data_IF_765999061531
#
_entry.id   IF_765999061531
#
_cell.length_a   1.000
_cell.length_b   1.000
_cell.length_c   1.000
_cell.angle_alpha   90.00
_cell.angle_beta   90.00
_cell.angle_gamma   90.00
#
_symmetry.space_group_name_H-M   'P 1'
#
loop_
_entity.id
_entity.type
_entity.pdbx_description
1 polymer ?
#
# COMPACT_ATOMS: atom_id res chain seq x y z
N UNK A 1 -2.55 -5.42 35.60
CA UNK A 1 -2.75 -5.93 34.07
C UNK A 1 -3.25 -4.86 33.80
N UNK A 2 -4.05 -4.02 34.09
CA UNK A 2 -4.51 -2.71 33.26
C UNK A 2 -3.46 -1.87 32.65
N UNK A 3 -2.18 -1.67 33.15
CA UNK A 3 -1.28 -0.40 33.04
C UNK A 3 -0.77 -0.86 31.32
N UNK A 4 -0.46 -1.96 30.94
CA UNK A 4 0.57 -2.65 29.80
C UNK A 4 -1.48 -2.63 28.76
N UNK A 5 -2.01 -2.49 28.77
CA UNK A 5 -3.21 -2.56 28.21
C UNK A 5 -3.73 -1.10 28.08
N UNK A 6 -3.14 -0.12 28.89
CA UNK A 6 -3.22 1.50 28.70
C UNK A 6 -1.77 2.07 28.21
N UNK A 7 -0.75 1.64 28.23
CA UNK A 7 0.36 1.49 27.67
C UNK A 7 0.43 1.51 25.71
N UNK A 8 -0.25 0.21 25.82
CA UNK A 8 -0.67 -0.19 24.27
C UNK A 8 -1.31 0.99 23.79
N UNK A 9 -2.74 0.77 24.11
CA UNK A 9 -3.72 1.53 23.78
C UNK A 9 -2.90 3.77 23.42
N UNK A 10 -2.18 3.97 24.74
CA UNK A 10 -1.82 5.29 24.46
C UNK A 10 -0.49 5.38 23.58
N UNK A 11 0.46 4.20 23.96
CA UNK A 11 1.18 4.59 22.21
C UNK A 11 1.30 3.77 21.15
N UNK A 12 -0.05 3.51 20.68
CA UNK A 12 -0.44 3.39 19.10
C UNK A 12 -0.94 4.20 18.49
N UNK A 13 -0.05 4.27 17.10
CA UNK A 13 -0.38 5.18 16.66
C UNK A 13 -1.72 5.47 15.68
N UNK A 14 -2.54 6.42 15.37
CA UNK A 14 -3.87 6.35 15.28
C UNK A 14 -3.87 5.43 13.60
N UNK A 15 -4.55 4.25 13.93
CA UNK A 15 -5.11 3.13 12.84
C UNK A 15 -4.82 4.28 11.32
N UNK A 16 -4.54 4.32 10.26
CA UNK A 16 -5.02 4.37 8.91
C UNK A 16 -6.70 4.11 8.60
N UNK A 17 -7.36 4.89 8.30
CA UNK A 17 -9.06 4.77 8.42
C UNK A 17 -8.68 3.22 7.47
N UNK A 18 -9.91 2.37 7.36
CA UNK A 18 -10.09 1.26 7.12
C UNK A 18 -10.09 1.38 5.32
N UNK A 19 -10.49 2.60 4.65
CA UNK A 19 -10.44 2.82 3.37
C UNK A 19 -9.03 2.40 3.00
N UNK A 20 -8.08 3.81 3.63
CA UNK A 20 -6.62 3.66 3.51
C UNK A 20 -5.89 2.32 3.01
N UNK A 21 -6.01 1.54 4.05
CA UNK A 21 -5.95 0.24 3.91
C UNK A 21 -6.42 -0.95 3.25
N UNK A 22 -7.93 -0.52 2.30
CA UNK A 22 -8.13 -1.51 1.77
C UNK A 22 -7.44 -1.86 0.04
N UNK A 23 -6.88 -2.88 0.38
CA UNK A 23 -6.22 -3.72 -0.67
C UNK A 23 -7.15 -4.69 -1.68
N UNK A 24 -7.62 -4.86 -3.50
CA UNK A 24 -8.55 -5.21 -3.41
C UNK A 24 -8.00 -6.95 -2.92
N UNK A 25 -9.42 -7.97 -2.94
CA UNK A 25 -8.65 -9.50 -2.90
C UNK A 25 -7.80 -10.23 -3.50
N UNK A 26 -7.46 -9.92 -4.56
CA UNK A 26 -6.45 -10.74 -5.28
C UNK A 26 -5.36 -10.04 -5.64
N UNK A 27 -4.98 -8.68 -4.64
CA UNK A 27 -3.81 -8.09 -4.22
C UNK A 27 -3.61 -8.48 -2.70
N UNK A 28 -4.63 -8.74 -1.93
CA UNK A 28 -4.19 -9.36 -0.84
C UNK A 28 -3.65 -10.77 -0.56
N UNK A 29 -4.12 -11.49 -1.97
CA UNK A 29 -3.57 -12.99 -2.17
C UNK A 29 -2.13 -12.74 -2.55
N UNK A 30 -1.82 -12.14 -3.49
CA UNK A 30 -0.51 -11.92 -4.46
C UNK A 30 0.23 -11.39 -2.72
N UNK A 31 0.00 -10.56 -2.26
CA UNK A 31 0.69 -10.13 -0.54
C UNK A 31 1.09 -11.09 0.17
N UNK A 32 -0.09 -12.06 0.02
CA UNK A 32 0.48 -13.12 1.11
C UNK A 32 1.00 -13.87 0.51
N UNK A 33 1.25 -14.48 -0.76
CA UNK A 33 2.02 -15.53 -1.33
C UNK A 33 3.33 -14.85 -1.74
N UNK A 34 3.95 -13.63 -1.97
CA UNK A 34 4.99 -13.17 -1.82
C UNK A 34 5.37 -12.58 0.00
N UNK A 35 4.77 -12.57 0.64
CA UNK A 35 5.40 -12.82 2.18
C UNK A 35 5.09 -14.67 2.47
N UNK A 36 4.75 -15.43 2.10
CA UNK A 36 5.09 -16.43 2.29
C UNK A 36 6.53 -17.20 1.59
N UNK A 37 6.70 -16.43 0.58
CA UNK A 37 8.01 -17.22 -0.23
C UNK A 37 9.51 -16.31 -0.15
N UNK A 38 9.05 -15.17 0.33
CA UNK A 38 9.82 -14.21 1.23
C UNK A 38 10.67 -15.50 2.59
N UNK A 39 9.00 -15.90 3.66
CA UNK A 39 9.92 -16.73 4.60
C UNK A 39 10.28 -17.69 4.75
N UNK A 40 10.00 -18.09 3.78
CA UNK A 40 10.96 -19.81 3.08
C UNK A 40 12.29 -19.52 2.68
N UNK A 41 12.26 -18.05 1.97
CA UNK A 41 13.83 -17.81 1.22
C UNK A 41 14.69 -17.64 2.18
N UNK A 42 14.03 -16.73 3.68
CA UNK A 42 14.57 -16.01 4.92
C UNK A 42 15.31 -17.12 5.50
N UNK A 43 14.25 -18.47 5.53
CA UNK A 43 14.78 -19.60 6.51
C UNK A 43 16.09 -20.34 5.24
N UNK A 44 15.58 -21.01 4.38
CA UNK A 44 16.53 -21.99 3.79
C UNK A 44 18.16 -21.39 3.16
N UNK A 45 17.50 -20.09 3.08
CA UNK A 45 18.73 -19.46 2.30
C UNK A 45 19.58 -19.74 0.84
N UNK A 46 18.75 -20.51 -0.02
CA UNK A 46 19.20 -21.29 -1.42
C UNK A 46 18.62 -20.43 -2.49
N UNK A 47 19.03 -20.66 -3.44
CA UNK A 47 18.72 -19.48 -4.56
C UNK A 47 17.44 -19.56 -5.31
N UNK A 48 17.35 -21.08 -5.30
CA UNK A 48 15.69 -21.30 -5.76
C UNK A 48 14.73 -20.66 -5.25
N UNK A 49 14.46 -20.58 -3.99
CA UNK A 49 13.86 -19.97 -2.90
C UNK A 49 13.73 -18.24 -2.86
N UNK A 50 15.00 -17.92 -3.33
CA UNK A 50 15.33 -16.58 -3.69
C UNK A 50 14.61 -16.16 -4.65
N UNK A 51 14.41 -16.78 -6.11
CA UNK A 51 13.65 -17.21 -7.38
C UNK A 51 12.44 -16.85 -7.45
N UNK A 52 11.87 -17.66 -6.23
CA UNK A 52 10.26 -18.21 -6.15
C UNK A 52 9.97 -16.42 -5.36
N UNK A 53 10.70 -15.94 -4.45
CA UNK A 53 10.42 -15.14 -4.02
C UNK A 53 9.94 -13.79 -4.87
N UNK A 54 11.05 -13.66 -5.75
CA UNK A 54 11.57 -12.82 -6.41
C UNK A 54 10.27 -12.35 -7.71
N UNK A 55 9.69 -14.13 -8.09
CA UNK A 55 8.85 -13.91 -9.02
C UNK A 55 7.38 -14.02 -8.35
N UNK A 56 6.98 -13.90 -6.87
CA UNK A 56 5.90 -13.42 -6.41
C UNK A 56 6.19 -11.74 -6.37
N UNK A 57 7.48 -11.42 -5.81
CA UNK A 57 7.70 -9.74 -5.66
C UNK A 57 7.52 -9.53 -7.16
N UNK A 58 7.50 -9.27 -7.86
CA UNK A 58 7.29 -9.00 -9.42
C UNK A 58 5.66 -8.71 -9.53
N UNK A 59 5.28 -9.73 -9.71
CA UNK A 59 3.65 -10.27 -9.80
C UNK A 59 2.93 -9.00 -8.68
N UNK A 60 3.48 -9.14 -7.76
CA UNK A 60 2.67 -8.54 -6.45
C UNK A 60 3.17 -7.02 -6.79
N UNK A 61 4.30 -6.67 -7.06
CA UNK A 61 4.13 -4.56 -7.33
C UNK A 61 3.54 -4.77 -9.14
N UNK A 62 3.31 -5.74 -10.54
CA UNK A 62 3.03 -5.24 -11.33
C UNK A 62 1.52 -5.08 -11.04
N UNK A 63 0.40 -5.73 -10.20
CA UNK A 63 -0.61 -5.45 -9.62
C UNK A 63 -0.86 -4.51 -8.73
N UNK A 64 0.07 -3.52 -7.92
CA UNK A 64 -0.04 -2.68 -7.34
C UNK A 64 0.24 -1.80 -8.02
N UNK A 65 1.18 -1.67 -9.31
CA UNK A 65 1.41 -0.38 -9.97
C UNK A 65 0.03 -0.35 -10.84
N UNK A 66 -0.51 -1.48 -11.35
CA UNK A 66 -2.07 -1.43 -12.40
C UNK A 66 -3.30 -0.87 -11.18
N UNK A 67 -3.19 -1.32 -10.06
CA UNK A 67 -4.28 -1.05 -9.39
C UNK A 67 -3.41 0.95 -8.72
N UNK A 68 -3.34 1.43 -8.88
CA UNK A 68 -2.94 2.65 -8.51
C UNK A 68 -2.77 3.49 -9.75
N UNK A 69 -2.51 2.91 -10.49
CA UNK A 69 -2.70 3.31 -12.23
C UNK A 69 -4.13 4.02 -12.43
N UNK A 70 -5.36 2.96 -12.25
CA UNK A 70 -6.68 2.76 -12.54
C UNK A 70 -7.00 3.97 -11.34
N UNK A 71 -6.42 3.59 -9.91
CA UNK A 71 -6.92 4.48 -9.05
C UNK A 71 -6.91 5.98 -9.45
N UNK A 72 -5.74 6.56 -9.61
CA UNK A 72 -5.17 7.99 -10.60
C UNK A 72 -6.34 7.93 -11.35
N UNK A 73 -6.39 7.29 -12.38
CA UNK A 73 -6.87 7.78 -13.65
C UNK A 73 -8.98 7.80 -13.42
N UNK A 74 -8.87 7.04 -12.42
CA UNK A 74 -10.31 7.01 -12.02
C UNK A 74 -10.53 8.39 -11.50
N UNK A 75 -9.52 8.71 -10.51
CA UNK A 75 -9.32 9.94 -9.86
C UNK A 75 -9.68 11.33 -10.33
N UNK A 76 -8.62 11.66 -11.40
CA UNK A 76 -8.43 12.30 -12.48
C UNK A 76 -9.61 12.66 -13.18
N UNK A 77 -10.56 11.47 -13.61
CA UNK A 77 -11.71 11.22 -14.40
C UNK A 77 -13.00 12.36 -13.77
N UNK A 78 -13.12 11.97 -12.43
CA UNK A 78 -14.17 12.87 -11.95
C UNK A 78 -13.25 14.20 -11.16
N UNK A 79 -12.39 14.47 -11.60
CA UNK A 79 -12.18 15.94 -11.21
C UNK A 79 -12.25 17.28 -12.30
N UNK A 80 -13.59 18.13 -11.20
CA UNK A 80 -14.35 19.16 -12.21
C UNK A 80 -14.02 20.69 -11.52
N UNK A 81 -14.41 21.36 -12.37
CA UNK A 81 -14.36 22.86 -11.76
C UNK A 81 -15.40 23.10 -10.85
N UNK A 82 -16.77 22.43 -10.74
CA UNK A 82 -18.07 22.85 -10.32
C UNK A 82 -18.05 22.72 -8.82
N UNK A 83 -16.97 21.53 -8.48
CA UNK A 83 -17.05 21.32 -7.10
C UNK A 83 -16.17 21.74 -6.43
N UNK A 84 -14.79 22.37 -7.37
CA UNK A 84 -14.25 22.87 -6.41
C UNK A 84 -12.45 21.72 -6.60
N UNK A 85 -13.10 20.08 -6.54
CA UNK A 85 -11.82 18.85 -6.69
C UNK A 85 -10.95 19.14 -7.43
N UNK A 86 -10.67 19.65 -8.82
CA UNK A 86 -9.81 20.26 -9.22
C UNK A 86 -8.89 21.65 -8.62
N UNK A 87 -9.37 21.91 -7.89
CA UNK A 87 -8.76 23.04 -7.65
C UNK A 87 -8.10 22.74 -6.14
N UNK A 88 -8.72 21.93 -5.33
CA UNK A 88 -7.94 20.97 -3.50
C UNK A 88 -7.21 20.44 -4.45
N UNK A 89 -7.44 19.79 -5.91
CA UNK A 89 -6.05 18.41 -5.94
C UNK A 89 -4.90 18.93 -6.34
N UNK A 90 -4.70 20.20 -7.01
CA UNK A 90 -3.68 21.26 -7.60
C UNK A 90 -3.17 21.73 -6.34
N UNK A 91 -3.71 22.34 -5.27
CA UNK A 91 -3.50 22.48 -4.10
C UNK A 91 -2.43 21.93 -3.70
N UNK A 92 -2.62 19.99 -3.49
CA UNK A 92 -2.24 19.27 -3.07
C UNK A 92 -0.72 18.96 -3.12
N UNK A 93 -0.90 18.92 -4.64
CA UNK A 93 0.51 19.12 -6.05
C UNK A 93 1.44 20.07 -5.39
N UNK A 94 0.95 21.22 -5.15
CA UNK A 94 1.88 22.62 -4.84
C UNK A 94 2.54 22.22 -3.02
N UNK A 95 2.03 21.53 -2.64
CA UNK A 95 1.95 21.47 -0.87
C UNK A 95 3.37 20.23 -0.66
N UNK A 96 2.92 19.02 -1.52
CA UNK A 96 3.75 17.98 -1.52
C UNK A 96 4.85 17.83 -2.92
N UNK A 97 5.33 19.10 -2.63
CA UNK A 97 7.02 19.09 -3.62
C UNK A 97 7.80 17.81 -3.01
N UNK A 98 8.51 17.36 -3.21
CA UNK A 98 9.27 16.59 -2.64
C UNK A 98 10.21 17.87 -2.42
N UNK A 99 10.89 18.33 -1.51
CA UNK A 99 12.33 19.15 -1.31
C UNK A 99 13.07 18.26 -1.72
N UNK A 100 13.83 18.63 -3.27
CA UNK A 100 15.06 17.94 -3.96
C UNK A 100 15.95 18.40 -3.27
#
# INVERSE_FOLDING_TARGET
MSDILNAYHNSSRPLKSNEELYLPPHIQDLKTERNHSKRVWQRSKDPLSKNNYNIAQARFRAAIADFNQISYSNEIEQLNTYDGSLWQRTKRLKTNHPSA
#
